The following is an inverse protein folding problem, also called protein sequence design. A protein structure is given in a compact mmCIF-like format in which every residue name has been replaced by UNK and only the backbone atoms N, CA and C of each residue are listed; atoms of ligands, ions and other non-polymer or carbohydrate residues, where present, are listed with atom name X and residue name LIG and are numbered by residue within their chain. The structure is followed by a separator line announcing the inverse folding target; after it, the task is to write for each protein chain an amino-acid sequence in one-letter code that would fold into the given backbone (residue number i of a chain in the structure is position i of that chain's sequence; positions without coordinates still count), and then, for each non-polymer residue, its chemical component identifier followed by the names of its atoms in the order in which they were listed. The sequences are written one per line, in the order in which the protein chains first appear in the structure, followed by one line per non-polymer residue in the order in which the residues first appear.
data_IF_041827689233
#
_entry.id   IF_041827689233
#
_cell.length_a   1.000
_cell.length_b   1.000
_cell.length_c   1.000
_cell.angle_alpha   90.00
_cell.angle_beta   90.00
_cell.angle_gamma   90.00
#
_symmetry.space_group_name_H-M   'P 1'
#
loop_
_entity.id
_entity.type
_entity.pdbx_description
1 polymer ?
#
# COMPACT_ATOMS: atom_id res chain seq x y z
N UNK A 1 -16.94 13.76 12.38
CA UNK A 1 -15.59 15.26 12.06
C UNK A 1 -16.69 15.95 11.10
N UNK A 2 -16.47 17.27 11.82
CA UNK A 2 -17.09 18.40 10.65
C UNK A 2 -16.48 18.69 9.43
N UNK A 3 -17.11 18.80 8.43
CA UNK A 3 -16.20 19.50 6.68
C UNK A 3 -15.61 19.95 6.72
N UNK A 4 -15.13 20.58 7.59
CA UNK A 4 -13.59 21.77 7.68
C UNK A 4 -12.53 20.72 7.22
N UNK A 5 -12.39 19.68 6.92
CA UNK A 5 -10.99 18.76 6.56
C UNK A 5 -11.54 17.81 5.70
N UNK A 6 -12.43 18.02 4.68
CA UNK A 6 -12.53 17.60 3.85
C UNK A 6 -12.25 17.71 2.49
N UNK A 7 -11.25 18.84 2.41
CA UNK A 7 -10.08 19.07 1.41
C UNK A 7 -8.84 19.12 1.57
N UNK A 8 -8.23 19.08 0.50
CA UNK A 8 -6.72 19.52 0.75
C UNK A 8 -6.33 20.92 0.87
N UNK A 9 -7.07 21.99 0.29
CA UNK A 9 -6.79 22.98 1.40
C UNK A 9 -7.00 23.51 2.55
N UNK A 10 -8.16 23.06 2.78
CA UNK A 10 -8.69 23.08 4.85
C UNK A 10 -7.94 21.74 5.48
N UNK A 11 -7.04 20.85 4.63
CA UNK A 11 -5.93 20.11 5.38
C UNK A 11 -4.79 20.97 5.79
N UNK A 12 -4.39 21.49 4.75
CA UNK A 12 -3.20 22.57 4.53
C UNK A 12 -3.38 23.67 5.62
N UNK A 13 -4.13 24.45 5.84
CA UNK A 13 -4.84 25.31 6.92
C UNK A 13 -4.32 24.94 8.59
N UNK A 14 -4.60 23.43 8.45
CA UNK A 14 -4.33 22.79 10.07
C UNK A 14 -2.97 22.23 10.29
N UNK A 15 -2.70 21.58 8.75
CA UNK A 15 -0.77 20.98 8.83
C UNK A 15 -0.44 21.84 7.40
N UNK A 16 0.91 21.83 7.90
CA UNK A 16 1.37 23.01 6.95
C UNK A 16 2.27 21.68 5.50
N UNK A 17 2.58 22.21 4.23
CA UNK A 17 2.88 21.61 3.63
C UNK A 17 4.19 20.78 4.13
N UNK A 18 4.45 19.62 3.96
CA UNK A 18 5.45 19.03 3.94
C UNK A 18 6.74 18.87 2.95
N UNK A 19 6.75 19.94 3.41
CA UNK A 19 8.10 19.91 1.74
C UNK A 19 9.29 18.82 1.99
N UNK A 20 9.69 19.31 2.85
CA UNK A 20 11.47 18.23 3.07
C UNK A 20 10.63 17.06 3.21
N UNK A 21 9.47 16.44 3.53
CA UNK A 21 9.14 15.50 4.03
C UNK A 21 8.31 14.72 2.37
N UNK A 22 8.59 15.38 1.25
CA UNK A 22 7.55 14.71 -0.01
C UNK A 22 9.18 14.30 -0.36
N UNK A 23 10.57 14.48 -0.06
CA UNK A 23 11.47 14.06 -1.14
C UNK A 23 11.52 13.03 -0.58
N UNK A 24 11.09 12.20 0.85
CA UNK A 24 10.86 10.31 0.78
C UNK A 24 10.11 9.86 -0.05
N UNK A 25 9.22 10.70 -0.78
CA UNK A 25 8.46 9.90 -1.37
C UNK A 25 9.15 9.60 -2.88
N UNK A 26 9.37 8.24 -3.22
CA UNK A 26 9.75 7.82 -4.25
C UNK A 26 9.00 6.92 -5.27
N UNK A 27 9.73 7.22 -6.86
CA UNK A 27 8.66 6.23 -7.49
C UNK A 27 9.07 5.32 -7.70
N UNK A 28 10.33 4.95 -7.85
CA UNK A 28 10.87 3.67 -7.36
C UNK A 28 11.45 2.81 -6.26
N UNK A 29 11.71 1.70 -6.22
CA UNK A 29 12.71 0.78 -5.15
C UNK A 29 13.18 1.26 -4.79
N UNK A 30 14.02 2.02 -3.93
CA UNK A 30 15.64 1.95 -3.82
C UNK A 30 16.37 0.72 -3.13
N UNK A 31 17.61 1.07 -2.76
CA UNK A 31 18.20 -0.28 -2.26
C UNK A 31 17.90 -0.49 -0.85
N UNK A 32 17.37 0.48 -0.10
CA UNK A 32 16.71 0.39 1.38
C UNK A 32 15.28 -0.26 1.36
N UNK A 33 14.48 0.20 0.40
CA UNK A 33 13.00 -0.06 0.63
C UNK A 33 12.93 -1.56 -0.35
N UNK A 34 14.29 -2.17 -1.00
CA UNK A 34 14.33 -3.22 -1.59
C UNK A 34 14.74 -4.47 -0.37
N UNK A 35 15.81 -3.67 0.45
CA UNK A 35 15.94 -4.76 1.59
C UNK A 35 15.21 -4.89 2.41
N UNK A 36 14.56 -4.05 3.08
CA UNK A 36 13.19 -3.94 3.81
C UNK A 36 12.27 -5.41 3.55
N UNK A 37 11.52 -4.49 2.40
CA UNK A 37 10.84 -5.87 1.63
C UNK A 37 11.27 -7.58 1.71
N UNK A 38 12.57 -7.73 1.24
CA UNK A 38 13.11 -8.76 1.41
C UNK A 38 13.17 -9.34 2.55
N UNK A 39 13.15 -8.63 3.82
CA UNK A 39 13.11 -9.32 5.05
C UNK A 39 12.00 -9.24 5.70
N UNK A 40 11.24 -8.89 4.87
CA UNK A 40 9.39 -8.69 5.38
C UNK A 40 8.94 -9.92 5.27
N UNK A 41 7.92 -10.56 6.27
CA UNK A 41 7.32 -11.81 6.44
C UNK A 41 5.88 -11.25 6.92
N UNK A 42 5.56 -9.88 6.57
CA UNK A 42 4.35 -9.35 6.95
C UNK A 42 4.11 -8.38 6.07
N UNK A 43 2.64 -8.27 5.34
CA UNK A 43 2.19 -6.61 5.01
C UNK A 43 0.73 -6.91 5.28
N UNK A 44 0.35 -5.58 4.97
CA UNK A 44 -1.40 -5.15 4.82
C UNK A 44 -1.51 -5.03 3.11
N UNK A 45 -2.51 -5.02 2.51
CA UNK A 45 -3.02 -4.70 1.04
C UNK A 45 -4.13 -3.92 1.63
N UNK A 46 -3.85 -2.73 1.13
CA UNK A 46 -5.05 -2.26 0.90
C UNK A 46 -5.72 -2.03 -0.70
N UNK A 47 -6.50 -1.98 -0.80
CA UNK A 47 -7.43 -2.21 -2.23
C UNK A 47 -8.89 -1.19 -2.02
N UNK A 48 -9.53 -0.84 -2.91
CA UNK A 48 -10.59 -0.03 -2.63
C UNK A 48 -12.03 -1.26 -3.53
N UNK A 49 -13.20 -1.14 -2.92
CA UNK A 49 -14.02 -1.67 -3.00
C UNK A 49 -14.66 -0.77 -4.41
N UNK A 50 -15.83 -1.71 -5.24
CA UNK A 50 -16.67 -0.79 -6.03
C UNK A 50 -17.65 0.02 -5.53
N UNK A 51 -17.97 0.06 -4.10
CA UNK A 51 -18.59 1.39 -3.43
C UNK A 51 -17.70 2.28 -3.17
N UNK A 52 -16.30 2.20 -3.26
CA UNK A 52 -15.57 3.35 -2.56
C UNK A 52 -15.01 3.22 -1.29
N UNK A 53 -15.87 1.92 -0.61
CA UNK A 53 -15.15 1.79 1.03
C UNK A 53 -13.74 1.23 0.54
N UNK A 54 -13.22 1.71 1.37
CA UNK A 54 -11.64 0.57 1.54
C UNK A 54 -11.73 -0.67 2.07
N UNK A 55 -10.30 -1.58 1.89
CA UNK A 55 -11.04 -2.77 2.12
C UNK A 55 -8.99 -3.32 2.18
N UNK A 56 -9.11 -3.73 3.73
CA UNK A 56 -7.45 -4.02 4.16
C UNK A 56 -7.32 -5.92 4.50
N UNK A 57 -6.54 -6.18 3.52
CA UNK A 57 -6.13 -7.31 4.37
C UNK A 57 -4.76 -8.09 4.51
N UNK A 58 -4.34 -8.98 5.57
CA UNK A 58 -3.36 -9.69 5.70
C UNK A 58 -2.77 -9.93 5.26
N UNK A 59 -1.17 -10.22 4.96
CA UNK A 59 -0.92 -10.95 3.93
C UNK A 59 0.89 -11.46 4.59
N UNK A 60 1.02 -13.00 5.02
CA UNK A 60 2.07 -13.28 5.35
C UNK A 60 2.90 -14.11 4.82
N UNK A 61 3.98 -14.68 5.18
CA UNK A 61 4.62 -15.79 4.88
C UNK A 61 5.79 -15.66 5.05
N UNK A 62 6.91 -16.61 4.98
CA UNK A 62 8.36 -16.73 5.09
C UNK A 62 8.65 -15.12 4.90
N UNK A 63 10.27 -14.67 5.62
CA UNK A 63 10.76 -13.94 5.40
C UNK A 63 11.06 -13.92 3.45
N UNK A 64 10.52 -12.47 3.01
CA UNK A 64 11.04 -12.34 1.93
C UNK A 64 9.91 -13.02 0.67
N UNK A 65 8.78 -13.17 1.42
CA UNK A 65 7.84 -13.99 0.51
C UNK A 65 7.19 -13.20 -0.47
N UNK A 66 7.54 -11.96 -0.43
CA UNK A 66 7.49 -10.75 -1.42
C UNK A 66 8.60 -10.87 -2.36
N UNK A 67 8.18 -10.89 -3.64
CA UNK A 67 9.50 -10.90 -4.38
C UNK A 67 9.91 -9.31 -5.16
N UNK A 68 11.14 -9.33 -5.05
CA UNK A 68 11.28 -7.69 -5.87
C UNK A 68 12.10 -7.97 -7.03
N UNK A 69 10.94 -7.68 -7.99
CA UNK A 69 11.79 -7.99 -9.49
C UNK A 69 12.81 -7.40 -9.79
N UNK A 70 12.00 -5.97 -10.00
CA UNK A 70 13.10 -4.91 -10.45
C UNK A 70 12.98 -3.49 -9.77
N UNK A 71 12.83 -2.39 -9.89
CA UNK A 71 12.96 -1.12 -9.43
C UNK A 71 11.51 -0.39 -8.94
N UNK A 72 10.83 -1.40 -9.95
CA UNK A 72 9.07 -0.80 -10.00
C UNK A 72 8.32 -2.20 -9.86
N UNK A 73 9.03 -3.57 -9.63
CA UNK A 73 7.88 -4.46 -9.84
C UNK A 73 7.81 -5.47 -8.58
N UNK A 74 6.86 -5.99 -7.93
CA UNK A 74 7.01 -6.78 -6.82
C UNK A 74 6.18 -7.92 -7.29
N UNK A 75 6.31 -9.33 -7.20
CA UNK A 75 5.95 -10.27 -7.09
C UNK A 75 4.94 -10.84 -5.45
N UNK A 76 3.74 -11.59 -5.77
CA UNK A 76 3.63 -11.63 -4.35
C UNK A 76 2.93 -13.05 -4.56
N UNK A 77 2.83 -14.10 -3.71
CA UNK A 77 2.48 -15.52 -4.12
C UNK A 77 1.02 -15.22 -3.75
N UNK A 78 0.19 -15.95 -4.87
CA UNK A 78 -1.12 -16.55 -4.74
C UNK A 78 -1.65 -17.63 -4.05
N UNK A 79 -2.03 -17.19 -2.16
CA UNK A 79 -1.97 -18.20 -1.43
C UNK A 79 -3.67 -17.90 -1.33
N UNK A 80 -3.96 -19.38 -0.40
CA UNK A 80 -5.49 -19.36 -0.69
C UNK A 80 -5.73 -18.80 1.00
N UNK A 81 -6.88 -18.47 1.46
CA UNK A 81 -7.66 -17.58 2.80
C UNK A 81 -7.46 -16.30 2.36
N UNK A 82 -7.49 -15.50 3.86
CA UNK A 82 -7.69 -13.85 4.10
C UNK A 82 -8.27 -13.30 3.48
N UNK A 83 -9.78 -13.75 2.76
CA UNK A 83 -10.09 -12.63 1.79
C UNK A 83 -9.24 -12.51 0.44
N UNK A 84 -9.07 -13.27 0.37
CA UNK A 84 -8.08 -13.30 -0.87
C UNK A 84 -8.59 -13.14 -2.21
N UNK A 85 -10.22 -13.25 -2.72
CA UNK A 85 -11.44 -13.67 -3.18
C UNK A 85 -11.69 -12.23 -3.29
N UNK A 86 -11.89 -11.39 -2.48
CA UNK A 86 -12.32 -10.04 -2.03
C UNK A 86 -10.84 -9.39 -2.62
N UNK A 87 -10.05 -9.19 -2.52
CA UNK A 87 -8.93 -8.30 -2.66
C UNK A 87 -8.66 -8.66 -4.13
N UNK A 88 -8.52 -10.03 -4.72
CA UNK A 88 -8.38 -10.06 -6.15
C UNK A 88 -9.41 -9.46 -6.96
N UNK A 89 -10.75 -9.27 -6.45
CA UNK A 89 -12.08 -8.63 -6.93
C UNK A 89 -11.71 -7.30 -7.29
N UNK A 90 -11.26 -6.76 -5.85
CA UNK A 90 -11.34 -5.06 -5.69
C UNK A 90 -9.89 -4.66 -6.47
N UNK A 91 -9.16 -5.29 -7.15
CA UNK A 91 -7.57 -5.39 -7.53
C UNK A 91 -8.16 -5.33 -9.30
N UNK A 92 -8.88 -6.43 -9.48
CA UNK A 92 -9.68 -6.29 -11.18
C UNK A 92 -10.64 -4.49 -11.16
N UNK A 93 -10.93 -4.46 -10.58
CA UNK A 93 -12.58 -3.22 -10.50
C UNK A 93 -11.59 -2.08 -10.56
N UNK A 94 -10.18 -2.17 -9.69
CA UNK A 94 -9.70 -0.80 -8.69
C UNK A 94 -8.29 -0.91 -9.15
N UNK A 95 -7.32 -1.01 -10.00
CA UNK A 95 -5.90 -1.64 -9.89
C UNK A 95 -4.99 -1.32 -9.01
N UNK A 96 -5.24 0.62 -8.86
CA UNK A 96 -4.07 1.11 -7.05
C UNK A 96 -4.59 0.75 -5.99
N UNK A 97 -3.21 -0.21 -5.05
CA UNK A 97 -3.01 -0.78 -4.48
C UNK A 97 -2.45 -0.31 -3.29
N UNK A 98 -2.49 0.01 -1.78
CA UNK A 98 -1.78 0.64 -0.63
C UNK A 98 -1.10 -0.74 -0.48
N UNK A 99 0.48 -0.74 -0.02
CA UNK A 99 1.41 -2.12 0.50
C UNK A 99 1.56 -1.32 1.44
N UNK A 100 2.00 -1.58 2.79
CA UNK A 100 2.46 -1.37 4.26
C UNK A 100 3.37 -2.96 4.61
N UNK A 101 4.52 -2.77 4.61
CA UNK A 101 5.45 -4.02 5.03
C UNK A 101 6.08 -3.68 6.87
N UNK A 102 6.39 -5.00 7.26
CA UNK A 102 6.32 -4.67 8.97
C UNK A 102 7.71 -5.80 8.26
#
# INVERSE_FOLDING_TARGET
MSGKLDTEEALRTVYPDPGQTRGKVLSVLDPHAKTFIGLSPFLCIGTSRPDGLGDVSPRGGEQGFVHVLDDTHLAMPDRPGNNLIDTLSNITESPSVGLLFF
#
